data_IF_379617501074
#
_entry.id   IF_379617501074
#
_cell.length_a   1.000
_cell.length_b   1.000
_cell.length_c   1.000
_cell.angle_alpha   90.00
_cell.angle_beta   90.00
_cell.angle_gamma   90.00
#
_symmetry.space_group_name_H-M   'P 1'
#
loop_
_entity.id
_entity.type
_entity.pdbx_description
1 polymer ?
#
# COMPACT_ATOMS: atom_id res chain seq x y z
N UNK A 1 57.78 -26.94 -1.52
CA UNK A 1 56.43 -26.94 -0.05
C UNK A 1 56.78 -24.91 -0.69
N UNK A 2 55.65 -24.41 -1.96
CA UNK A 2 54.82 -24.08 -2.42
C UNK A 2 54.15 -23.43 -1.41
N UNK A 3 53.37 -22.51 -2.18
CA UNK A 3 51.84 -21.11 -1.89
C UNK A 3 52.58 -19.98 -0.69
N UNK A 4 51.97 -18.64 -1.12
CA UNK A 4 50.96 -18.14 -2.46
C UNK A 4 51.31 -16.86 -2.26
N UNK A 5 52.14 -16.17 -2.94
CA UNK A 5 52.02 -14.69 -3.23
C UNK A 5 51.12 -14.27 -4.67
N UNK A 6 49.74 -14.30 -4.31
CA UNK A 6 48.80 -13.63 -5.18
C UNK A 6 46.99 -13.52 -5.10
N UNK A 7 47.29 -12.65 -3.98
CA UNK A 7 45.65 -12.95 -3.48
C UNK A 7 45.06 -11.39 -2.50
N UNK A 8 45.53 -10.44 -3.21
CA UNK A 8 45.42 -8.78 -2.52
C UNK A 8 44.97 -8.04 -3.29
N UNK A 9 45.12 -8.26 -4.88
CA UNK A 9 44.53 -7.03 -5.76
C UNK A 9 43.24 -7.10 -6.21
N UNK A 10 42.55 -8.61 -6.74
CA UNK A 10 41.33 -9.21 -6.67
C UNK A 10 40.22 -8.34 -6.09
N UNK A 11 39.82 -8.08 -5.02
CA UNK A 11 39.04 -7.64 -3.96
C UNK A 11 38.47 -6.21 -4.22
N UNK A 12 39.65 -5.48 -4.18
CA UNK A 12 39.04 -3.51 -4.89
C UNK A 12 38.81 -3.70 -6.11
N UNK A 13 38.61 -4.17 -6.90
CA UNK A 13 37.68 -4.23 -8.36
C UNK A 13 35.93 -4.74 -8.28
N UNK A 14 35.63 -5.18 -7.34
CA UNK A 14 34.24 -5.69 -7.10
C UNK A 14 33.66 -4.76 -6.11
N UNK A 15 34.31 -3.96 -5.73
CA UNK A 15 33.10 -3.16 -4.96
C UNK A 15 33.32 -1.70 -5.65
N UNK A 16 33.35 -1.07 -6.68
CA UNK A 16 33.69 -0.24 -7.76
C UNK A 16 32.54 -0.26 -8.98
N UNK A 17 32.20 -1.70 -8.81
CA UNK A 17 30.84 -1.78 -9.81
C UNK A 17 29.51 -1.86 -9.33
N UNK A 18 28.93 -1.44 -8.15
CA UNK A 18 27.85 -1.58 -7.55
C UNK A 18 27.14 -0.54 -7.33
N UNK A 19 28.35 0.78 -7.74
CA UNK A 19 27.24 2.14 -7.56
C UNK A 19 27.31 3.04 -8.24
N UNK A 20 26.89 2.03 -9.61
CA UNK A 20 26.39 2.68 -10.94
C UNK A 20 25.07 1.91 -11.21
N UNK A 21 24.35 1.24 -10.26
CA UNK A 21 22.93 0.74 -10.42
C UNK A 21 21.86 2.08 -9.75
N UNK A 22 22.49 2.73 -9.01
CA UNK A 22 21.68 3.94 -8.53
C UNK A 22 21.31 4.99 -9.21
N UNK A 23 19.88 5.61 -9.32
CA UNK A 23 19.42 6.30 -10.30
C UNK A 23 19.24 6.40 -11.57
N UNK A 24 18.09 5.36 -12.18
CA UNK A 24 16.89 6.49 -11.99
C UNK A 24 15.87 5.52 -11.78
N UNK A 25 15.62 5.97 -9.99
CA UNK A 25 14.12 5.37 -9.87
C UNK A 25 13.51 7.06 -10.47
N UNK A 26 12.76 6.53 -11.93
CA UNK A 26 11.78 7.83 -12.50
C UNK A 26 10.82 8.17 -10.74
N UNK A 27 11.23 9.19 -10.26
CA UNK A 27 9.57 9.59 -9.71
C UNK A 27 8.90 9.45 -9.92
N UNK A 28 7.80 8.50 -10.04
CA UNK A 28 6.41 8.44 -10.73
C UNK A 28 5.57 9.52 -10.72
N UNK A 29 6.11 11.05 -10.72
CA UNK A 29 5.46 12.13 -10.07
C UNK A 29 3.61 12.65 -11.44
N UNK A 30 3.62 11.24 -12.17
CA UNK A 30 2.73 11.54 -13.33
C UNK A 30 1.58 10.78 -13.21
N UNK A 31 2.07 9.44 -12.75
CA UNK A 31 1.12 8.55 -12.63
C UNK A 31 -0.40 8.66 -12.09
N UNK A 32 -0.12 9.24 -11.14
CA UNK A 32 -1.54 9.62 -10.12
C UNK A 32 -2.09 10.51 -10.92
N UNK A 33 -1.39 11.43 -12.03
CA UNK A 33 -2.63 12.24 -12.45
C UNK A 33 -3.22 11.74 -13.97
N UNK A 34 -3.16 10.46 -14.17
CA UNK A 34 -3.97 10.21 -15.39
C UNK A 34 -5.04 8.42 -15.03
N UNK A 35 -4.80 8.46 -13.67
CA UNK A 35 -5.65 6.98 -13.16
C UNK A 35 -7.07 7.71 -12.87
N UNK A 36 -7.71 6.87 -13.79
CA UNK A 36 -9.41 7.42 -13.74
C UNK A 36 -10.10 7.37 -12.08
N UNK A 37 -10.78 8.15 -11.95
CA UNK A 37 -11.21 8.37 -10.52
C UNK A 37 -11.78 7.08 -10.00
N UNK A 38 -12.57 6.96 -11.12
CA UNK A 38 -13.30 5.36 -10.93
C UNK A 38 -12.17 3.86 -10.47
N UNK A 39 -11.42 4.24 -11.24
CA UNK A 39 -9.94 2.86 -11.11
C UNK A 39 -9.83 3.57 -9.45
N UNK A 40 -9.56 4.08 -8.85
CA UNK A 40 -8.69 4.51 -7.17
C UNK A 40 -10.32 4.01 -6.67
N UNK A 41 -11.30 4.44 -6.94
CA UNK A 41 -12.46 4.27 -6.27
C UNK A 41 -12.36 2.50 -6.20
N UNK A 42 -12.35 2.30 -7.06
CA UNK A 42 -12.83 0.59 -7.14
C UNK A 42 -11.62 0.00 -6.41
N UNK A 43 -10.26 0.33 -6.78
CA UNK A 43 -9.09 -0.18 -5.60
C UNK A 43 -9.45 -0.22 -4.17
N UNK A 44 -10.09 1.42 -4.14
CA UNK A 44 -10.19 1.12 -2.51
C UNK A 44 -11.37 0.49 -1.98
N UNK A 45 -12.48 0.25 -2.71
CA UNK A 45 -13.48 -0.82 -2.35
C UNK A 45 -13.03 -2.22 -1.94
N UNK A 46 -12.18 -2.83 -3.08
CA UNK A 46 -11.45 -3.78 -3.04
C UNK A 46 -10.48 -3.37 -1.70
N UNK A 47 -10.04 -2.62 -1.24
CA UNK A 47 -9.02 -2.47 0.03
C UNK A 47 -10.06 -2.58 1.29
N UNK A 48 -10.73 -1.86 1.42
CA UNK A 48 -11.92 -1.66 2.54
C UNK A 48 -12.81 -3.24 2.67
N UNK A 49 -13.16 -3.55 1.58
CA UNK A 49 -13.49 -5.33 1.69
C UNK A 49 -12.37 -6.34 2.33
N UNK A 50 -11.30 -5.87 1.74
CA UNK A 50 -10.33 -7.17 2.45
C UNK A 50 -10.24 -6.81 3.43
N UNK A 51 -9.80 -5.59 4.44
CA UNK A 51 -9.94 -5.04 5.81
C UNK A 51 -10.75 -5.40 6.71
N UNK A 52 -12.06 -5.41 5.75
CA UNK A 52 -13.24 -6.01 6.81
C UNK A 52 -12.62 -7.64 7.08
N UNK A 53 -12.58 -8.15 5.93
CA UNK A 53 -12.36 -10.07 6.08
C UNK A 53 -11.38 -10.24 6.93
N UNK A 54 -9.83 -9.18 6.74
CA UNK A 54 -9.29 -9.56 7.77
C UNK A 54 -9.80 -9.67 9.26
N UNK A 55 -10.37 -9.12 9.81
CA UNK A 55 -10.64 -8.67 11.40
C UNK A 55 -11.80 -9.41 11.56
N UNK A 56 -12.81 -9.90 10.66
CA UNK A 56 -13.90 -10.75 10.73
C UNK A 56 -13.18 -11.82 10.45
N UNK A 57 -12.27 -12.40 10.40
CA UNK A 57 -11.83 -13.64 10.00
C UNK A 57 -10.56 -14.04 11.62
N UNK A 58 -10.82 -12.87 12.27
CA UNK A 58 -10.17 -13.55 13.83
C UNK A 58 -8.41 -14.03 13.44
N UNK A 59 -7.70 -13.70 12.45
CA UNK A 59 -6.15 -14.02 12.61
C UNK A 59 -5.36 -13.74 13.39
N UNK A 60 -5.19 -15.01 13.41
CA UNK A 60 -3.52 -14.66 14.83
C UNK A 60 -2.58 -13.59 14.11
N UNK A 61 -2.73 -13.22 13.49
CA UNK A 61 -1.72 -12.27 12.86
C UNK A 61 -2.14 -10.92 12.22
N UNK A 62 -3.36 -10.45 12.26
CA UNK A 62 -4.65 -9.40 12.24
C UNK A 62 -3.56 -8.35 11.39
N UNK A 63 -2.53 -7.63 12.17
CA UNK A 63 -1.59 -6.14 12.54
C UNK A 63 -0.94 -6.63 11.18
N UNK A 64 -0.46 -8.30 10.83
CA UNK A 64 0.65 -7.67 9.71
C UNK A 64 -0.21 -8.51 8.50
N UNK A 65 -1.41 -8.98 8.92
CA UNK A 65 -2.76 -9.27 7.42
C UNK A 65 -3.23 -7.78 7.26
N UNK A 66 -3.31 -6.83 8.07
CA UNK A 66 -3.55 -5.39 7.27
C UNK A 66 -2.40 -4.79 7.16
N UNK A 67 -1.19 -4.76 7.71
CA UNK A 67 -0.10 -3.97 6.84
C UNK A 67 0.23 -4.36 5.95
N UNK A 68 0.28 -6.04 5.16
CA UNK A 68 0.20 -6.51 3.97
C UNK A 68 -0.80 -5.64 3.03
N UNK A 69 -1.75 -5.54 3.43
CA UNK A 69 -3.29 -5.33 2.35
C UNK A 69 -3.12 -3.55 1.96
N UNK A 70 -2.40 -3.01 3.35
CA UNK A 70 -2.36 -1.61 3.58
C UNK A 70 -1.31 -1.30 2.13
N UNK A 71 -0.15 -1.81 2.46
CA UNK A 71 1.03 -1.85 1.29
C UNK A 71 0.45 -2.54 0.34
N UNK A 72 -0.05 -3.52 -0.12
CA UNK A 72 -0.74 -3.50 -1.79
C UNK A 72 -1.43 -2.29 -2.06
N UNK A 73 -2.14 -1.39 -1.31
CA UNK A 73 -3.11 -0.12 -1.60
C UNK A 73 -2.60 0.89 -2.22
N UNK A 74 -1.47 1.24 -1.11
CA UNK A 74 -0.26 2.05 -1.55
C UNK A 74 0.86 1.49 -2.53
N UNK A 75 0.73 0.64 -2.74
CA UNK A 75 1.96 0.44 -3.91
C UNK A 75 1.94 1.03 -5.12
N UNK A 76 0.77 1.63 -5.68
CA UNK A 76 0.40 2.17 -7.00
C UNK A 76 0.45 3.65 -6.35
N UNK A 77 0.64 4.15 -5.52
CA UNK A 77 0.42 5.85 -4.83
C UNK A 77 2.03 6.02 -3.81
N UNK A 78 2.91 6.36 -5.03
CA UNK A 78 4.51 6.46 -4.26
C UNK A 78 4.56 7.30 -3.42
N UNK A 79 3.59 8.29 -2.71
CA UNK A 79 3.53 9.43 -1.75
C UNK A 79 3.20 9.06 -0.57
N UNK A 80 2.37 7.43 -0.74
CA UNK A 80 1.41 7.30 0.73
C UNK A 80 1.95 5.54 1.15
N UNK A 81 3.16 4.90 0.47
CA UNK A 81 3.84 3.91 1.09
C UNK A 81 4.09 4.29 2.66
N UNK A 82 4.58 5.19 3.33
CA UNK A 82 5.03 5.42 4.45
C UNK A 82 3.70 6.05 5.38
N UNK A 83 2.55 6.19 4.85
CA UNK A 83 0.78 6.12 5.47
C UNK A 83 0.86 4.90 5.95
N UNK A 84 0.94 3.43 5.09
CA UNK A 84 0.48 2.56 5.83
C UNK A 84 0.54 1.78 7.22
N UNK A 85 2.07 2.32 7.69
CA UNK A 85 1.99 2.19 9.42
C UNK A 85 1.71 2.75 10.14
N UNK A 86 1.25 4.32 9.34
CA UNK A 86 0.31 5.39 10.16
C UNK A 86 -0.75 4.95 10.33
N UNK A 87 -1.43 4.70 9.11
CA UNK A 87 -3.15 4.07 9.45
C UNK A 87 -3.16 3.10 10.00
N UNK A 88 -2.88 1.96 9.93
CA UNK A 88 -1.92 0.68 10.57
C UNK A 88 -2.32 0.71 12.20
N UNK A 89 -1.44 1.43 12.47
CA UNK A 89 -1.02 1.76 13.86
C UNK A 89 -1.85 2.98 14.88
N UNK A 90 -2.18 3.88 13.59
CA UNK A 90 -2.98 5.20 14.81
C UNK A 90 -4.39 5.17 14.13
N UNK A 91 -4.86 5.16 12.73
CA UNK A 91 -6.12 5.55 12.14
C UNK A 91 -6.71 4.09 12.23
N UNK A 92 -6.18 2.68 12.44
CA UNK A 92 -7.43 1.65 12.17
C UNK A 92 -8.43 1.90 12.75
N UNK A 93 -8.77 2.00 14.35
CA UNK A 93 -10.14 2.28 14.42
C UNK A 93 -10.69 2.67 13.59
N UNK A 94 -10.58 4.03 13.33
CA UNK A 94 -11.34 4.97 12.62
C UNK A 94 -11.63 4.61 11.29
N UNK A 95 -10.55 3.75 10.62
CA UNK A 95 -10.90 3.22 9.16
C UNK A 95 -12.12 1.74 9.42
N UNK A 96 -12.09 1.30 10.64
CA UNK A 96 -12.69 0.20 11.09
C UNK A 96 -14.12 0.93 11.16
N UNK A 97 -13.88 1.99 11.96
CA UNK A 97 -15.92 2.63 12.39
C UNK A 97 -15.89 3.30 11.00
N UNK A 98 -15.62 3.60 10.03
CA UNK A 98 -15.82 4.16 8.80
C UNK A 98 -16.49 2.81 7.65
N UNK A 99 -15.76 1.61 7.68
CA UNK A 99 -16.22 0.94 7.07
C UNK A 99 -17.59 0.06 7.80
N UNK A 100 -17.88 -0.04 9.38
CA UNK A 100 -19.06 -0.74 9.90
C UNK A 100 -19.57 0.21 9.53
N UNK A 101 -20.28 1.56 9.57
CA UNK A 101 -20.85 2.56 9.20
C UNK A 101 -21.25 2.01 7.57
N UNK A 102 -20.86 1.58 6.46
CA UNK A 102 -21.24 1.24 5.18
C UNK A 102 -21.14 0.13 4.88
N UNK A 103 -21.21 -0.82 5.63
CA UNK A 103 -21.41 -2.21 5.75
C UNK A 103 -21.92 -2.78 4.33
N UNK A 104 -23.12 -2.29 4.34
CA UNK A 104 -23.47 -2.97 3.10
C UNK A 104 -23.27 -1.79 1.94
N UNK A 105 -22.45 -1.12 1.62
CA UNK A 105 -21.64 -0.30 0.44
C UNK A 105 -20.38 0.10 0.76
N UNK A 106 -19.07 -0.41 0.07
CA UNK A 106 -17.97 -0.25 0.89
C UNK A 106 -17.62 1.04 0.10
N UNK A 107 -18.09 1.43 -0.74
CA UNK A 107 -18.08 3.24 -1.84
C UNK A 107 -18.12 4.11 -0.57
N UNK A 108 -19.22 3.56 0.67
CA UNK A 108 -18.91 4.82 1.56
C UNK A 108 -17.88 5.15 2.25
N UNK A 109 -17.47 3.86 2.76
CA UNK A 109 -15.93 3.91 3.52
C UNK A 109 -15.00 5.01 2.72
N UNK A 110 -15.15 4.39 1.51
CA UNK A 110 -14.10 5.49 0.40
C UNK A 110 -14.06 6.30 0.18
N UNK A 111 -15.56 7.11 0.46
CA UNK A 111 -15.88 8.13 0.06
C UNK A 111 -15.13 8.95 1.33
N UNK A 112 -15.95 8.42 2.79
CA UNK A 112 -16.11 9.24 3.82
C UNK A 112 -14.24 9.23 4.27
N UNK A 113 -13.56 8.41 4.02
CA UNK A 113 -12.45 7.98 4.71
C UNK A 113 -11.03 8.89 3.67
N UNK A 114 -10.97 8.02 2.79
CA UNK A 114 -10.07 8.05 1.70
C UNK A 114 -10.71 9.58 0.71
N UNK A 115 -12.18 9.43 0.65
CA UNK A 115 -11.94 10.29 -0.40
C UNK A 115 -11.45 10.38 -1.88
N UNK A 116 -11.81 8.84 -2.09
CA UNK A 116 -11.24 8.12 -3.87
C UNK A 116 -12.73 7.99 -4.43
N UNK A 117 -14.02 8.00 -3.55
CA UNK A 117 -15.33 7.78 -4.49
C UNK A 117 -15.91 8.81 -4.49
N UNK A 118 -16.99 9.11 -5.41
CA UNK A 118 -18.09 10.11 -5.29
C UNK A 118 -19.27 9.23 -4.43
N UNK A 119 -19.71 10.43 -3.57
CA UNK A 119 -20.70 10.38 -2.77
C UNK A 119 -22.01 9.25 -3.36
N UNK A 120 -22.00 7.88 -2.79
CA UNK A 120 -22.96 6.51 -2.97
C UNK A 120 -24.32 7.11 -3.45
N UNK A 121 -25.07 7.33 -4.45
CA UNK A 121 -26.53 7.21 -4.34
C UNK A 121 -27.73 6.84 -3.30
N UNK A 122 -28.28 7.70 -2.97
CA UNK A 122 -29.24 7.09 -1.21
C UNK A 122 -29.68 5.82 -2.36
N UNK A 123 -29.80 4.38 -1.64
CA UNK A 123 -30.86 3.45 -1.98
C UNK A 123 -32.44 4.36 -2.38
N UNK A 124 -32.51 3.70 -3.98
CA UNK A 124 -34.02 4.48 -3.91
C UNK A 124 -35.11 3.17 -2.52
N UNK A 125 -35.96 4.32 -1.56
CA UNK A 125 -36.98 3.69 -1.30
C UNK A 125 -37.34 2.73 -2.53
N UNK A 126 -37.65 1.62 -2.45
CA UNK A 126 -38.73 0.95 -3.15
C UNK A 126 -40.22 0.87 -2.30
#
# INVERSE_FOLDING_TARGET
LSFSSTMHRSALVLCLSLALLSATVIPSKNLLAAAPTTALCNTCIGFVTEVKNIVDSNYDDTKQALLNACNRFFSFIPLLEYQCDVIVVYDIASLLHSIDRHTENPQGACYDFFHLCDKPSKPRPY
#
